data_IF_425807981166
#
_entry.id   IF_425807981166
#
_cell.length_a   1.000
_cell.length_b   1.000
_cell.length_c   1.000
_cell.angle_alpha   90.00
_cell.angle_beta   90.00
_cell.angle_gamma   90.00
#
_symmetry.space_group_name_H-M   'P 1'
#
loop_
_entity.id
_entity.type
_entity.pdbx_description
1 polymer ?
#
# COMPACT_ATOMS: atom_id res chain seq x y z
N UNK A 1 -19.77 -1.04 -21.86
CA UNK A 1 -19.17 0.00 -21.50
C UNK A 1 -18.65 -0.07 -19.71
N UNK A 2 -17.58 -0.10 -19.79
CA UNK A 2 -16.81 -0.07 -18.52
C UNK A 2 -16.97 0.81 -18.29
N UNK A 3 -17.38 2.00 -17.12
CA UNK A 3 -17.70 2.79 -16.72
C UNK A 3 -15.96 2.75 -15.84
N UNK A 4 -15.29 3.38 -16.39
CA UNK A 4 -13.89 3.72 -15.46
C UNK A 4 -13.87 5.08 -14.71
N UNK A 5 -14.11 4.73 -13.36
CA UNK A 5 -13.78 5.51 -12.10
C UNK A 5 -12.53 5.63 -12.38
N UNK A 6 -12.41 7.09 -13.22
CA UNK A 6 -10.85 7.39 -13.29
C UNK A 6 -10.31 7.84 -11.76
N UNK A 7 -10.97 7.40 -10.80
CA UNK A 7 -10.14 7.46 -9.24
C UNK A 7 -9.20 6.38 -9.25
N UNK A 8 -7.80 6.71 -8.68
CA UNK A 8 -6.35 6.15 -9.47
C UNK A 8 -6.43 4.93 -8.44
N UNK A 9 -6.10 3.71 -8.97
CA UNK A 9 -6.31 2.66 -8.60
C UNK A 9 -4.85 2.25 -7.59
N UNK A 10 -4.50 2.82 -6.66
CA UNK A 10 -3.22 2.53 -5.99
C UNK A 10 -3.20 0.77 -5.38
N UNK A 11 -2.25 0.63 -5.75
CA UNK A 11 -1.88 -0.83 -4.94
C UNK A 11 -0.33 -0.69 -4.23
N UNK A 12 -1.11 -1.48 -2.70
CA UNK A 12 -0.21 -1.12 -1.81
C UNK A 12 0.64 -2.10 -1.57
N UNK A 13 0.05 -3.57 -2.03
CA UNK A 13 1.15 -4.67 -1.34
C UNK A 13 0.35 -5.66 -2.74
N UNK A 14 1.57 -6.49 -3.26
CA UNK A 14 1.25 -7.65 -4.19
C UNK A 14 2.34 -8.79 -3.44
N UNK A 15 1.57 -9.77 -3.07
CA UNK A 15 2.29 -11.03 -2.58
C UNK A 15 2.24 -12.03 -2.66
N UNK A 16 2.76 -13.09 -3.10
CA UNK A 16 2.34 -14.74 -3.34
C UNK A 16 1.46 -14.86 -2.51
N UNK A 17 0.32 -15.55 -2.42
CA UNK A 17 -0.93 -16.45 -1.60
C UNK A 17 -0.48 -17.30 -1.10
N UNK A 18 0.13 -18.21 0.32
CA UNK A 18 0.75 -18.46 0.78
C UNK A 18 -0.13 -20.28 0.12
N UNK A 19 0.46 -21.33 -0.13
CA UNK A 19 -0.26 -22.59 0.13
C UNK A 19 -0.94 -23.28 1.39
N UNK A 20 -1.36 -24.04 1.10
CA UNK A 20 -1.87 -24.76 2.06
C UNK A 20 -0.38 -25.81 2.41
N UNK A 21 -0.14 -25.65 4.10
CA UNK A 21 0.91 -26.31 4.49
C UNK A 21 1.11 -27.53 4.21
N UNK A 22 0.56 -28.65 3.64
CA UNK A 22 0.67 -29.95 3.71
C UNK A 22 1.15 -30.28 2.14
N UNK A 23 0.78 -29.17 1.36
CA UNK A 23 0.80 -29.01 -0.23
C UNK A 23 1.99 -28.43 -0.20
N UNK A 24 2.61 -27.43 0.53
CA UNK A 24 4.04 -27.03 0.65
C UNK A 24 4.85 -27.89 0.87
N UNK A 25 4.87 -29.07 1.98
CA UNK A 25 5.48 -30.09 2.11
C UNK A 25 5.61 -31.10 1.55
N UNK A 26 4.57 -31.35 0.81
CA UNK A 26 4.45 -32.15 -0.65
C UNK A 26 5.38 -32.04 -1.34
N UNK A 27 5.41 -30.35 -1.76
CA UNK A 27 5.71 -30.31 -3.18
C UNK A 27 6.71 -30.69 -3.74
N UNK A 28 6.86 -31.28 -5.29
CA UNK A 28 7.87 -31.79 -5.63
C UNK A 28 8.24 -31.05 -7.16
N UNK A 29 7.78 -29.39 -6.70
CA UNK A 29 8.58 -28.78 -7.81
C UNK A 29 7.37 -28.39 -9.69
N UNK A 30 7.14 -29.39 -9.72
CA UNK A 30 6.05 -29.72 -10.96
C UNK A 30 4.72 -29.30 -10.90
N UNK A 31 3.80 -28.95 -10.08
CA UNK A 31 2.89 -28.02 -9.74
C UNK A 31 2.52 -26.54 -10.16
N UNK A 32 1.79 -26.21 -10.68
CA UNK A 32 1.10 -24.91 -10.92
C UNK A 32 1.53 -23.96 -10.00
N UNK A 33 2.09 -23.09 -9.98
CA UNK A 33 2.10 -21.98 -8.98
C UNK A 33 0.30 -20.97 -8.90
N UNK A 34 -0.24 -20.92 -7.84
CA UNK A 34 -1.70 -20.98 -7.75
C UNK A 34 -1.89 -20.02 -7.90
N UNK A 35 -1.43 -18.81 -6.74
CA UNK A 35 -2.50 -17.72 -6.16
C UNK A 35 -1.89 -16.48 -5.99
N UNK A 36 -1.47 -15.48 -6.80
CA UNK A 36 -1.48 -14.30 -5.56
C UNK A 36 -2.64 -13.10 -5.07
N UNK A 37 -1.65 -12.47 -3.76
CA UNK A 37 -2.68 -11.20 -3.08
C UNK A 37 -2.61 -10.45 -3.43
N UNK A 38 -3.48 -9.59 -3.50
CA UNK A 38 -3.48 -7.89 -3.94
C UNK A 38 -4.21 -7.54 -2.96
N UNK A 39 -4.16 -6.31 -2.01
CA UNK A 39 -4.83 -5.58 -1.38
C UNK A 39 -4.68 -4.12 -2.40
N UNK A 40 -5.80 -3.58 -2.69
CA UNK A 40 -6.12 -2.62 -3.49
C UNK A 40 -7.12 -1.26 -2.41
N UNK A 41 -6.18 -0.10 -2.82
CA UNK A 41 -7.26 0.49 -1.67
C UNK A 41 -7.97 1.31 -2.73
N UNK A 42 -9.50 0.97 -2.79
CA UNK A 42 -10.48 2.08 -3.17
C UNK A 42 -10.46 3.23 -2.05
N UNK A 43 -10.34 4.55 -2.18
CA UNK A 43 -10.81 5.36 -1.33
C UNK A 43 -12.54 5.30 -1.19
N UNK A 44 -13.06 5.16 -0.34
CA UNK A 44 -13.10 5.07 0.65
C UNK A 44 -12.93 3.22 1.49
N UNK A 45 -12.90 2.43 0.68
CA UNK A 45 -12.76 0.73 1.13
C UNK A 45 -11.67 0.28 0.32
N UNK A 46 -11.10 -0.12 1.87
CA UNK A 46 -9.86 -1.26 1.67
C UNK A 46 -10.21 -2.84 1.10
N UNK A 47 -9.58 -3.02 -0.25
CA UNK A 47 -10.54 -4.16 -1.18
C UNK A 47 -9.17 -4.94 -0.71
N UNK A 48 -9.52 -6.45 -0.79
CA UNK A 48 -8.50 -7.53 -1.02
C UNK A 48 -8.71 -8.13 -2.03
N UNK A 49 -8.23 -8.92 -3.25
CA UNK A 49 -8.43 -9.56 -4.06
C UNK A 49 -7.45 -10.91 -4.25
N UNK A 50 -7.71 -12.13 -4.66
CA UNK A 50 -6.79 -12.75 -5.16
C UNK A 50 -6.32 -12.98 -6.86
N UNK A 51 -5.31 -13.24 -7.48
CA UNK A 51 -5.26 -13.34 -8.77
C UNK A 51 -4.35 -14.99 -8.85
N UNK A 52 -5.80 -15.80 -9.48
CA UNK A 52 -5.19 -17.10 -9.93
C UNK A 52 -4.55 -17.09 -11.44
N UNK A 53 -3.24 -16.84 -11.07
CA UNK A 53 -2.03 -16.91 -12.57
C UNK A 53 -2.31 -18.19 -13.77
N UNK A 54 -3.11 -19.32 -13.24
CA UNK A 54 -3.33 -20.04 -13.94
C UNK A 54 -4.14 -20.11 -15.11
N UNK A 55 -5.37 -19.70 -14.55
CA UNK A 55 -6.25 -19.02 -15.42
C UNK A 55 -6.82 -17.29 -15.80
N UNK A 56 -5.91 -16.53 -15.75
CA UNK A 56 -6.18 -15.93 -15.68
C UNK A 56 -6.95 -14.82 -14.74
N UNK A 57 -7.35 -15.30 -13.86
CA UNK A 57 -8.97 -14.68 -12.81
C UNK A 57 -8.33 -14.29 -11.84
N UNK A 58 -9.44 -12.95 -11.53
CA UNK A 58 -9.45 -12.41 -10.31
C UNK A 58 -10.63 -12.98 -9.70
N UNK A 59 -10.19 -13.32 -8.34
CA UNK A 59 -11.15 -13.74 -7.44
C UNK A 59 -12.36 -12.47 -7.04
N UNK A 60 -13.54 -12.45 -6.61
CA UNK A 60 -14.14 -11.23 -5.77
C UNK A 60 -13.52 -10.55 -5.08
N UNK A 61 -13.51 -9.48 -5.00
CA UNK A 61 -12.83 -8.27 -4.15
C UNK A 61 -13.70 -8.62 -2.64
N UNK A 62 -12.95 -8.42 -1.67
CA UNK A 62 -13.37 -8.95 -0.48
C UNK A 62 -13.21 -7.04 0.48
N UNK A 63 -14.31 -6.61 1.00
CA UNK A 63 -13.60 -5.49 1.75
C UNK A 63 -13.07 -5.76 2.99
N UNK A 64 -12.01 -4.96 3.26
CA UNK A 64 -11.45 -5.16 4.71
C UNK A 64 -11.73 -3.84 5.39
N UNK A 65 -12.65 -4.50 6.35
CA UNK A 65 -13.65 -3.41 7.50
C UNK A 65 -12.40 -2.50 8.87
N UNK A 66 -11.45 -2.96 8.83
CA UNK A 66 -11.14 -2.73 10.05
C UNK A 66 -9.39 -2.48 9.89
N UNK A 67 -8.70 -2.08 10.66
CA UNK A 67 -7.35 -1.57 10.35
C UNK A 67 -6.90 -0.20 9.18
N UNK A 68 -5.83 -0.13 9.00
CA UNK A 68 -5.02 0.92 8.11
C UNK A 68 -4.11 -0.26 7.08
N UNK A 69 -4.01 -0.22 5.28
CA UNK A 69 -3.19 -0.66 4.82
C UNK A 69 -1.40 0.12 5.33
N UNK A 70 -0.73 -0.85 5.05
CA UNK A 70 0.52 0.06 4.81
C UNK A 70 0.52 1.53 4.10
N UNK A 71 1.40 2.47 4.29
CA UNK A 71 1.94 3.28 2.98
C UNK A 71 1.99 3.48 2.31
N UNK A 72 1.46 3.77 0.46
CA UNK A 72 2.61 3.46 -0.44
C UNK A 72 3.30 4.41 -0.69
N UNK A 73 4.28 4.19 -1.49
CA UNK A 73 4.86 5.42 -1.82
C UNK A 73 4.64 6.50 -2.41
N UNK A 74 3.77 6.51 -3.46
CA UNK A 74 3.21 6.99 -4.15
C UNK A 74 2.02 8.05 -3.13
N UNK A 75 1.66 7.69 -2.22
CA UNK A 75 0.66 8.58 -1.27
C UNK A 75 1.85 9.18 -0.22
N UNK A 76 3.37 8.82 -0.09
CA UNK A 76 3.84 9.02 0.95
C UNK A 76 4.69 10.41 0.19
N UNK A 77 5.59 10.30 -0.95
CA UNK A 77 6.55 11.71 -1.28
C UNK A 77 5.91 12.50 -1.66
N UNK A 78 4.43 12.65 -2.10
CA UNK A 78 3.54 13.98 -2.33
C UNK A 78 3.68 14.96 -1.01
N UNK A 79 3.06 13.99 0.57
CA UNK A 79 2.83 14.38 1.31
C UNK A 79 4.16 15.31 2.29
N UNK A 80 5.38 14.72 1.73
CA UNK A 80 6.62 15.13 2.54
C UNK A 80 6.98 16.25 1.71
N UNK A 81 6.94 16.41 0.50
CA UNK A 81 7.12 17.58 -0.55
C UNK A 81 6.15 18.98 0.22
N UNK A 82 5.05 18.62 0.54
CA UNK A 82 3.93 19.56 0.99
C UNK A 82 4.37 20.30 2.23
N UNK A 83 5.00 19.14 3.23
CA UNK A 83 5.09 19.65 4.62
C UNK A 83 6.45 20.19 4.65
N UNK A 84 7.68 19.82 3.70
CA UNK A 84 8.86 20.47 3.92
C UNK A 84 8.48 22.00 3.11
N UNK A 85 7.52 22.29 2.34
CA UNK A 85 7.24 23.29 2.11
C UNK A 85 6.38 24.64 3.18
N UNK A 86 6.01 23.99 4.23
CA UNK A 86 4.92 24.78 4.52
C UNK A 86 5.98 26.16 5.29
N UNK A 87 5.77 27.01 5.56
CA UNK A 87 6.24 28.04 5.96
C UNK A 87 6.46 28.20 7.55
N UNK A 88 5.26 27.09 8.45
CA UNK A 88 5.69 27.28 9.66
C UNK A 88 7.01 26.06 9.71
N UNK A 89 6.87 25.28 9.01
CA UNK A 89 8.46 24.26 8.74
C UNK A 89 9.44 24.75 8.87
N UNK A 90 9.96 25.13 7.68
CA UNK A 90 10.53 25.97 7.48
C UNK A 90 11.32 27.44 8.24
N UNK A 91 10.34 28.09 9.13
CA UNK A 91 10.44 29.02 10.19
C UNK A 91 11.04 28.27 11.47
N UNK A 92 10.53 27.10 11.93
CA UNK A 92 11.17 26.26 12.74
C UNK A 92 11.95 25.83 12.54
N UNK A 93 12.72 25.63 11.07
CA UNK A 93 14.36 24.80 10.75
C UNK A 93 15.13 25.86 10.55
N UNK A 94 15.07 27.30 10.38
CA UNK A 94 15.42 28.62 10.81
C UNK A 94 16.18 28.87 11.82
N UNK A 95 15.08 28.81 12.99
CA UNK A 95 15.03 28.89 14.40
C UNK A 95 16.25 28.51 14.92
N UNK A 96 16.19 26.97 14.61
CA UNK A 96 17.34 25.89 14.94
C UNK A 96 18.59 25.90 13.92
N UNK A 97 18.95 26.81 13.71
CA UNK A 97 20.39 26.56 12.40
C UNK A 97 20.08 26.06 11.26
N UNK A 98 18.90 25.41 11.05
CA UNK A 98 19.12 24.67 9.39
C UNK A 98 18.68 25.53 8.63
N UNK A 99 19.75 25.48 7.48
CA UNK A 99 19.39 26.13 6.30
C UNK A 99 18.51 25.15 5.25
N UNK A 100 17.47 26.75 4.87
CA UNK A 100 16.45 25.81 3.62
C UNK A 100 17.35 24.90 2.81
N UNK A 101 16.06 23.62 2.77
CA UNK A 101 16.46 22.32 1.59
C UNK A 101 17.27 21.40 2.54
N UNK A 102 17.56 21.77 3.54
CA UNK A 102 18.83 20.74 4.70
C UNK A 102 17.67 19.77 5.55
N UNK A 103 16.07 20.56 5.66
CA UNK A 103 15.17 19.73 6.29
C UNK A 103 14.94 18.22 5.86
N UNK A 104 14.40 17.25 6.14
CA UNK A 104 13.69 15.82 5.59
C UNK A 104 12.39 15.64 6.60
N UNK A 105 11.21 15.66 5.90
CA UNK A 105 9.97 15.33 6.85
C UNK A 105 10.66 13.73 6.92
N UNK A 106 10.24 12.70 7.79
CA UNK A 106 10.16 11.66 8.07
C UNK A 106 8.31 11.15 8.16
N UNK A 107 7.95 10.95 7.71
CA UNK A 107 6.47 10.24 7.93
C UNK A 107 6.66 9.06 9.19
N UNK A 108 6.02 9.19 10.28
CA UNK A 108 5.96 7.95 11.31
C UNK A 108 4.26 7.88 11.43
N UNK A 109 3.97 6.40 11.50
CA UNK A 109 1.93 6.31 11.23
C UNK A 109 1.86 6.55 12.95
N UNK A 110 0.65 6.89 13.04
CA UNK A 110 0.54 7.65 14.32
C UNK A 110 -0.13 6.48 15.33
N UNK A 111 -0.14 5.29 15.26
CA UNK A 111 -1.18 4.07 15.77
C UNK A 111 -2.23 4.46 16.44
N UNK A 112 -2.54 3.45 17.33
CA UNK A 112 -3.36 3.52 18.17
C UNK A 112 -3.10 4.33 19.87
N UNK A 113 -4.01 4.67 20.45
CA UNK A 113 -3.38 5.11 21.55
C UNK A 113 -4.47 4.78 22.94
N UNK A 114 -5.52 4.31 22.46
CA UNK A 114 -6.97 3.65 23.04
C UNK A 114 -6.66 2.63 24.14
#
# INVERSE_FOLDING_TARGET
>A
MMDSTDDAVVFNRISLLEPAKEQAIAWQGTEPRARGRCPVPQQPAILACSIRFSAQRLSPATVITSGQPMLAGEEIFPVIETVNALPEVVAALEKRGVSEGNGCACPEPSGDFF
#
